data_IF_210775380597
#
_entry.id   IF_210775380597
#
_cell.length_a   1.000
_cell.length_b   1.000
_cell.length_c   1.000
_cell.angle_alpha   90.00
_cell.angle_beta   90.00
_cell.angle_gamma   90.00
#
_symmetry.space_group_name_H-M   'P 1'
#
loop_
_entity.id
_entity.type
_entity.pdbx_description
1 polymer ?
#
# COMPACT_ATOMS: atom_id res chain seq x y z
N UNK A 1 -17.33 3.67 30.94
CA UNK A 1 -15.56 3.92 30.47
C UNK A 1 -16.38 2.91 29.31
N UNK A 2 -15.66 3.29 28.23
CA UNK A 2 -16.56 2.15 26.84
C UNK A 2 -15.19 2.11 26.13
N UNK A 3 -14.72 0.80 25.53
CA UNK A 3 -13.47 0.39 25.44
C UNK A 3 -13.71 0.56 23.79
N UNK A 4 -14.10 1.71 23.21
CA UNK A 4 -14.97 2.00 21.84
C UNK A 4 -13.17 0.95 20.85
N UNK A 5 -13.55 0.53 19.68
CA UNK A 5 -12.98 -0.12 18.86
C UNK A 5 -13.21 0.64 17.50
N UNK A 6 -12.05 0.47 16.23
CA UNK A 6 -12.35 0.62 15.00
C UNK A 6 -13.03 0.68 14.12
N UNK A 7 -13.45 -0.98 14.28
CA UNK A 7 -14.47 -1.90 13.88
C UNK A 7 -15.89 -1.29 13.96
N UNK A 8 -16.36 -0.63 15.27
CA UNK A 8 -17.53 -0.38 15.46
C UNK A 8 -18.05 1.12 14.84
N UNK A 9 -16.99 1.71 13.86
CA UNK A 9 -17.35 3.14 12.88
C UNK A 9 -17.28 2.59 11.77
N UNK A 10 -16.80 0.91 11.47
CA UNK A 10 -16.64 0.76 10.19
C UNK A 10 -17.91 0.29 9.27
N UNK A 11 -18.61 0.74 8.47
CA UNK A 11 -19.55 0.69 7.64
C UNK A 11 -19.72 -0.06 5.88
N UNK A 12 -20.40 -1.30 5.62
CA UNK A 12 -20.70 -1.39 4.18
C UNK A 12 -20.76 -0.41 3.45
N UNK A 13 -20.26 -0.32 2.30
CA UNK A 13 -20.36 0.58 1.01
C UNK A 13 -19.17 1.25 1.14
N UNK A 14 -19.14 2.36 0.26
CA UNK A 14 -18.20 3.22 -0.56
C UNK A 14 -18.13 4.73 -0.01
N UNK A 15 -18.98 5.13 1.15
CA UNK A 15 -19.33 6.57 1.28
C UNK A 15 -18.38 7.02 2.28
N UNK A 16 -17.83 6.57 2.61
CA UNK A 16 -16.61 7.01 4.13
C UNK A 16 -15.45 7.49 3.39
N UNK A 17 -14.74 8.27 3.85
CA UNK A 17 -13.37 9.57 3.74
C UNK A 17 -12.44 8.52 3.50
N UNK A 18 -12.26 6.93 3.99
CA UNK A 18 -11.29 5.90 4.11
C UNK A 18 -12.23 4.95 3.49
N UNK A 19 -11.93 4.32 2.20
CA UNK A 19 -12.70 2.91 2.08
C UNK A 19 -11.61 1.37 1.75
N UNK A 20 -11.96 0.62 2.60
CA UNK A 20 -11.19 -0.50 2.76
C UNK A 20 -11.92 -1.51 1.62
N UNK A 21 -10.74 -1.81 0.41
CA UNK A 21 -11.07 -2.63 -0.52
C UNK A 21 -10.28 -3.70 -0.47
N UNK A 22 -10.87 -5.05 -0.44
CA UNK A 22 -9.78 -6.32 -0.81
C UNK A 22 -9.89 -6.63 -1.85
N UNK A 23 -8.20 -7.49 -2.50
CA UNK A 23 -8.06 -7.99 -3.49
C UNK A 23 -7.91 -9.71 -3.55
N UNK A 24 -8.28 -10.44 -3.19
CA UNK A 24 -8.06 -12.07 -2.66
C UNK A 24 -7.74 -12.41 -3.89
N UNK A 25 -6.24 -11.91 -4.28
CA UNK A 25 -6.02 -12.86 -5.32
C UNK A 25 -4.23 -13.12 -5.24
N UNK A 26 -3.62 -14.38 -5.50
CA UNK A 26 -1.96 -15.04 -5.75
C UNK A 26 -2.04 -15.51 -6.86
N UNK A 27 -2.53 -15.18 -7.91
CA UNK A 27 -2.20 -15.79 -9.48
C UNK A 27 -0.78 -14.98 -9.97
N UNK A 28 -0.79 -13.44 -9.63
CA UNK A 28 0.47 -12.51 -9.58
C UNK A 28 1.58 -13.46 -8.45
N UNK A 29 1.59 -13.59 -7.52
CA UNK A 29 3.00 -13.88 -6.87
C UNK A 29 3.13 -16.01 -7.45
N UNK A 30 2.24 -16.71 -7.37
CA UNK A 30 2.14 -17.50 -8.32
C UNK A 30 3.19 -17.55 -9.42
N UNK A 31 2.55 -16.67 -10.52
CA UNK A 31 3.53 -16.21 -12.13
C UNK A 31 5.07 -15.99 -11.17
N UNK A 32 4.86 -15.24 -10.44
CA UNK A 32 6.43 -14.41 -10.24
C UNK A 32 6.97 -15.88 -9.59
N UNK A 33 6.33 -16.68 -8.93
CA UNK A 33 7.39 -17.86 -8.25
C UNK A 33 7.25 -17.80 -6.81
N UNK A 34 6.57 -16.97 -6.08
CA UNK A 34 6.25 -16.55 -4.78
C UNK A 34 5.50 -17.95 -4.14
N UNK A 35 5.32 -17.51 -2.44
CA UNK A 35 4.68 -18.83 -1.89
C UNK A 35 2.92 -18.42 -1.98
N UNK A 36 2.32 -18.67 -2.26
CA UNK A 36 0.83 -18.74 -1.91
C UNK A 36 0.19 -19.03 -1.04
N UNK A 37 -1.04 -18.28 -1.15
CA UNK A 37 -1.66 -17.46 0.23
C UNK A 37 -1.82 -16.44 0.89
N UNK A 38 -1.62 -15.53 0.18
CA UNK A 38 -2.06 -14.58 -0.16
C UNK A 38 -3.28 -13.63 -0.30
N UNK A 39 -3.78 -14.64 -1.20
CA UNK A 39 -5.48 -14.24 -1.41
C UNK A 39 -6.29 -14.67 -0.05
N UNK A 40 -5.54 -15.19 1.29
CA UNK A 40 -6.52 -15.33 2.30
C UNK A 40 -5.73 -14.14 2.85
N UNK A 41 -5.42 -12.86 2.77
CA UNK A 41 -4.82 -11.89 3.54
C UNK A 41 -5.90 -10.96 3.85
N UNK A 42 -7.07 -10.65 2.37
CA UNK A 42 -8.31 -9.82 3.20
C UNK A 42 -9.01 -10.13 3.67
N UNK A 43 -9.62 -11.32 4.14
CA UNK A 43 -10.19 -12.27 5.18
C UNK A 43 -9.75 -11.84 6.52
N UNK A 44 -8.19 -12.46 6.16
CA UNK A 44 -7.81 -12.34 8.22
C UNK A 44 -7.56 -11.00 8.20
N UNK A 45 -6.95 -10.11 7.56
CA UNK A 45 -7.15 -8.71 7.69
C UNK A 45 -8.30 -8.02 8.50
N UNK A 46 -9.67 -8.49 7.61
CA UNK A 46 -10.86 -7.88 8.71
C UNK A 46 -11.16 -8.92 10.26
N UNK A 47 -10.87 -9.85 9.76
CA UNK A 47 -10.94 -10.67 11.24
C UNK A 47 -10.01 -10.38 12.54
N UNK A 48 -8.68 -9.58 11.86
CA UNK A 48 -8.05 -8.98 13.45
C UNK A 48 -8.25 -7.39 13.31
N UNK A 49 -9.31 -6.78 12.16
CA UNK A 49 -9.54 -5.73 12.29
C UNK A 49 -11.02 -5.55 13.06
N UNK A 50 -11.72 -6.52 13.78
CA UNK A 50 -12.51 -6.62 15.11
C UNK A 50 -12.46 -6.48 16.02
N UNK A 51 -10.74 -6.38 16.07
CA UNK A 51 -10.18 -6.88 17.56
C UNK A 51 -9.09 -5.71 17.57
N UNK A 52 -8.93 -4.65 17.04
CA UNK A 52 -7.66 -4.30 17.46
C UNK A 52 -8.63 -2.66 16.97
N UNK A 53 -7.44 -1.54 17.33
CA UNK A 53 -7.46 0.12 17.24
C UNK A 53 -8.53 0.25 18.41
N UNK A 54 -7.93 1.54 19.20
CA UNK A 54 -8.97 2.12 20.27
C UNK A 54 -9.48 3.17 18.94
N UNK A 55 -10.59 3.59 19.57
CA UNK A 55 -11.48 5.26 18.36
C UNK A 55 -10.74 6.26 19.26
N UNK A 56 -10.67 6.65 20.54
CA UNK A 56 -9.85 7.71 21.07
C UNK A 56 -8.24 7.10 21.40
N UNK A 57 -7.64 7.53 20.50
CA UNK A 57 -6.50 7.58 20.91
C UNK A 57 -5.60 8.48 21.72
N UNK A 58 -5.36 7.68 23.34
CA UNK A 58 -4.35 9.24 24.29
C UNK A 58 -3.39 9.23 23.92
N UNK A 59 -2.45 8.56 23.17
CA UNK A 59 -1.20 8.65 22.77
C UNK A 59 -0.71 9.77 21.44
N UNK A 60 -1.83 9.62 20.62
CA UNK A 60 -1.67 10.70 19.69
C UNK A 60 -2.94 11.62 19.71
N UNK A 61 -2.95 11.79 20.75
CA UNK A 61 -4.49 12.76 20.75
C UNK A 61 -5.37 12.86 19.48
N UNK A 62 -5.74 12.05 19.23
CA UNK A 62 -6.56 11.17 17.94
C UNK A 62 -7.39 10.59 18.48
N UNK A 63 -8.97 11.36 18.13
CA UNK A 63 -10.40 11.03 17.73
C UNK A 63 -10.82 10.10 16.24
N UNK A 64 -10.53 8.95 16.11
CA UNK A 64 -11.10 8.21 14.89
C UNK A 64 -13.03 8.40 14.38
N UNK A 65 -13.43 8.73 15.42
CA UNK A 65 -15.20 9.26 15.18
C UNK A 65 -15.30 9.84 14.23
N UNK A 66 -14.12 11.25 14.18
CA UNK A 66 -14.01 12.48 12.96
C UNK A 66 -14.18 11.75 11.84
N UNK A 67 -13.83 10.99 11.61
CA UNK A 67 -14.02 10.55 10.16
C UNK A 67 -14.79 9.67 9.61
N UNK A 68 -15.37 8.86 8.76
CA UNK A 68 -16.19 7.83 8.32
C UNK A 68 -15.07 6.73 7.45
N UNK A 69 -15.03 5.87 7.71
CA UNK A 69 -14.60 4.29 7.53
C UNK A 69 -15.64 3.04 6.70
N UNK A 70 -15.61 3.08 5.49
CA UNK A 70 -16.40 2.23 4.81
C UNK A 70 -15.62 0.95 4.30
N UNK A 71 -16.21 -0.44 4.04
CA UNK A 71 -15.83 -1.48 3.97
C UNK A 71 -16.44 -2.00 2.56
N UNK A 72 -15.93 -1.78 1.23
CA UNK A 72 -16.36 -2.19 -0.38
C UNK A 72 -16.56 -3.61 -0.27
N UNK A 73 -16.27 -4.56 0.79
CA UNK A 73 -16.17 -5.91 0.47
C UNK A 73 -15.21 -5.96 -0.77
N UNK A 74 -14.87 -7.12 -1.17
CA UNK A 74 -13.53 -7.76 -2.23
C UNK A 74 -13.92 -7.84 -3.49
N UNK A 75 -12.77 -7.69 -4.52
CA UNK A 75 -12.98 -7.79 -6.04
C UNK A 75 -13.51 -9.54 -6.12
N UNK A 76 -14.76 -9.79 -6.57
CA UNK A 76 -15.12 -10.83 -6.44
C UNK A 76 -14.69 -11.88 -7.13
N UNK A 77 -14.57 -13.38 -6.57
CA UNK A 77 -13.75 -14.85 -7.19
C UNK A 77 -14.38 -15.15 -9.17
N UNK A 78 -13.96 -15.58 -9.47
CA UNK A 78 -14.01 -16.62 -10.53
C UNK A 78 -13.95 -16.39 -11.34
N UNK A 79 -13.24 -14.95 -11.98
CA UNK A 79 -12.89 -14.15 -13.30
C UNK A 79 -11.23 -14.32 -13.26
N UNK A 80 -10.45 -14.32 -14.36
CA UNK A 80 -9.52 -14.30 -15.13
C UNK A 80 -8.42 -13.73 -14.32
N UNK A 81 -7.47 -13.42 -14.45
CA UNK A 81 -6.67 -12.52 -14.29
C UNK A 81 -6.55 -11.19 -14.42
N UNK A 82 -6.29 -11.14 -15.56
CA UNK A 82 -6.45 -9.62 -16.72
C UNK A 82 -8.05 -9.54 -15.78
N UNK A 83 -9.29 -9.78 -15.94
CA UNK A 83 -10.30 -9.54 -15.10
C UNK A 83 -10.45 -8.88 -13.81
N UNK A 84 -9.60 -9.46 -13.53
CA UNK A 84 -9.39 -9.28 -11.43
C UNK A 84 -8.64 -7.92 -11.50
N UNK A 85 -7.92 -7.72 -12.22
CA UNK A 85 -7.11 -6.41 -12.65
C UNK A 85 -7.83 -5.25 -12.79
N UNK A 86 -8.93 -5.71 -13.96
CA UNK A 86 -9.86 -4.65 -14.61
C UNK A 86 -10.87 -4.04 -13.74
N UNK A 87 -11.27 -5.26 -12.55
CA UNK A 87 -12.45 -4.95 -11.92
C UNK A 87 -11.63 -4.47 -10.81
N UNK A 88 -10.45 -4.34 -10.34
CA UNK A 88 -9.94 -3.97 -9.16
C UNK A 88 -9.44 -2.34 -9.80
N UNK A 89 -8.97 -1.73 -10.77
CA UNK A 89 -8.87 -0.83 -11.51
C UNK A 89 -10.29 -0.14 -11.76
N UNK A 90 -11.52 -0.25 -11.73
CA UNK A 90 -12.85 0.17 -11.99
C UNK A 90 -13.23 0.56 -10.30
N UNK A 91 -13.56 -0.47 -9.78
CA UNK A 91 -13.36 -0.32 -8.05
C UNK A 91 -12.76 0.60 -7.33
N UNK A 92 -11.49 0.73 -7.37
CA UNK A 92 -10.76 2.17 -6.83
C UNK A 92 -11.25 3.23 -7.52
N UNK A 93 -11.17 3.11 -8.67
CA UNK A 93 -11.62 4.40 -9.42
C UNK A 93 -13.17 5.39 -9.02
N UNK A 94 -14.06 4.17 -8.89
CA UNK A 94 -15.77 4.22 -8.26
C UNK A 94 -15.26 4.89 -7.12
N UNK A 95 -14.60 4.99 -6.05
CA UNK A 95 -14.19 4.98 -4.49
C UNK A 95 -13.52 6.53 -5.17
N UNK A 96 -12.45 6.55 -5.63
CA UNK A 96 -12.03 7.77 -5.88
C UNK A 96 -12.98 9.11 -6.40
N UNK A 97 -13.80 8.48 -7.47
CA UNK A 97 -14.38 9.60 -8.12
C UNK A 97 -15.86 10.14 -6.63
N UNK A 98 -16.51 8.97 -5.71
CA UNK A 98 -16.94 9.37 -4.89
C UNK A 98 -16.22 10.02 -3.69
N UNK A 99 -14.51 10.89 -3.88
CA UNK A 99 -14.29 11.66 -3.19
C UNK A 99 -12.83 10.60 -1.67
N UNK A 100 -14.00 9.46 -1.77
CA UNK A 100 -12.97 8.37 -0.50
C UNK A 100 -11.45 7.84 -0.83
N UNK A 101 -10.75 7.75 0.01
CA UNK A 101 -9.22 7.25 -0.27
C UNK A 101 -9.39 5.95 -0.08
N UNK A 102 -9.24 5.51 -0.96
CA UNK A 102 -9.35 3.42 -1.16
C UNK A 102 -8.10 3.16 -0.57
N UNK A 103 -8.08 2.43 0.69
CA UNK A 103 -7.14 1.40 1.52
C UNK A 103 -7.63 0.29 1.07
N UNK A 104 -6.36 -0.08 -0.34
CA UNK A 104 -6.79 -1.55 -0.76
C UNK A 104 -5.72 -2.58 0.27
N UNK A 105 -6.66 -3.74 0.57
CA UNK A 105 -6.01 -5.18 1.01
C UNK A 105 -5.46 -5.82 0.02
N UNK A 106 -4.52 -6.41 -0.03
CA UNK A 106 -4.38 -7.55 -1.05
C UNK A 106 -3.99 -8.49 -0.93
N UNK A 107 -3.87 -9.65 -1.56
CA UNK A 107 -2.95 -10.45 -1.23
C UNK A 107 -1.58 -10.17 -2.24
N UNK A 108 -1.37 -10.46 -3.52
CA UNK A 108 -0.23 -10.34 -4.54
C UNK A 108 0.12 -8.78 -4.82
N UNK A 109 1.40 -8.58 -4.70
CA UNK A 109 1.50 -6.67 -5.32
C UNK A 109 1.44 -6.88 -6.65
N UNK A 110 0.53 -7.47 -7.77
CA UNK A 110 0.55 -7.26 -8.60
C UNK A 110 -1.10 -5.62 -8.62
N UNK A 111 -1.88 -6.15 -7.75
CA UNK A 111 -2.56 -4.85 -7.27
C UNK A 111 -2.14 -3.49 -7.75
N UNK A 112 -0.50 -3.06 -7.20
CA UNK A 112 -0.43 -1.90 -7.49
C UNK A 112 -0.67 -1.37 -8.74
N UNK A 113 -0.75 -1.84 -9.52
CA UNK A 113 -1.05 -1.44 -11.43
C UNK A 113 -2.34 -0.94 -11.48
N UNK A 114 -2.90 -1.74 -11.45
CA UNK A 114 -4.75 -1.53 -11.44
C UNK A 114 -4.86 -0.21 -10.57
N UNK A 115 -4.38 -0.51 -9.18
CA UNK A 115 -4.11 0.77 -7.95
C UNK A 115 -3.69 2.05 -9.09
N UNK A 116 -2.53 2.23 -9.15
CA UNK A 116 -1.95 3.47 -10.06
C UNK A 116 -2.58 3.53 -11.70
N UNK A 117 -3.30 2.75 -11.99
CA UNK A 117 -3.97 2.88 -13.32
C UNK A 117 -4.96 3.50 -13.17
N UNK A 118 -5.85 3.20 -11.98
CA UNK A 118 -7.01 3.70 -11.67
C UNK A 118 -7.26 5.73 -10.84
N UNK A 119 -6.01 5.87 -10.60
CA UNK A 119 -5.81 7.11 -10.01
C UNK A 119 -5.39 7.97 -11.28
N UNK A 120 -4.80 7.14 -12.27
CA UNK A 120 -4.09 8.02 -12.98
C UNK A 120 -5.61 8.59 -14.29
N UNK A 121 -6.48 7.52 -14.48
CA UNK A 121 -7.59 7.53 -14.83
C UNK A 121 -8.60 9.25 -14.14
N UNK A 122 -8.42 8.86 -12.64
CA UNK A 122 -9.37 9.80 -12.24
C UNK A 122 -8.31 11.05 -11.95
N UNK A 123 -7.14 11.21 -12.10
CA UNK A 123 -6.47 12.70 -12.36
C UNK A 123 -5.49 12.99 -13.49
N UNK A 124 -6.38 13.00 -14.61
CA UNK A 124 -6.02 12.98 -15.82
C UNK A 124 -5.40 14.93 -15.92
N UNK A 125 -4.22 14.58 -16.56
CA UNK A 125 -3.27 15.95 -16.64
C UNK A 125 -2.30 16.09 -15.26
N UNK A 126 -3.10 15.62 -14.20
CA UNK A 126 -2.14 16.23 -13.03
C UNK A 126 -0.77 15.41 -12.64
N UNK A 127 0.08 15.64 -11.79
CA UNK A 127 1.51 14.94 -11.78
C UNK A 127 0.93 13.70 -10.77
N UNK A 128 0.97 12.76 -10.98
CA UNK A 128 1.22 11.94 -10.19
C UNK A 128 1.90 11.06 -9.58
N UNK A 129 2.37 11.17 -8.51
CA UNK A 129 3.87 10.16 -7.58
C UNK A 129 3.09 9.45 -7.03
N UNK A 130 4.05 7.59 -7.11
CA UNK A 130 4.00 6.96 -6.36
C UNK A 130 5.41 6.49 -5.77
N UNK A 131 4.88 5.82 -4.82
CA UNK A 131 6.01 5.45 -3.77
C UNK A 131 5.71 3.94 -3.40
N UNK A 132 7.15 3.45 -4.08
CA UNK A 132 6.49 1.78 -3.35
C UNK A 132 7.75 1.46 -2.62
N UNK A 133 6.88 1.14 -1.25
CA UNK A 133 7.39 1.09 0.15
C UNK A 133 7.71 -0.94 0.05
N UNK A 134 8.96 -1.20 -0.27
CA UNK A 134 9.22 -2.58 -0.66
C UNK A 134 10.84 -2.66 -0.11
N UNK A 135 10.85 -4.09 -0.63
CA UNK A 135 12.12 -4.50 -0.20
C UNK A 135 12.99 -4.83 -1.68
N UNK A 136 11.76 -5.27 -2.44
CA UNK A 136 12.12 -5.29 -4.39
C UNK A 136 12.00 -3.99 -4.96
N UNK A 137 12.27 -4.29 -6.38
CA UNK A 137 11.81 -2.98 -7.06
C UNK A 137 10.69 -3.84 -8.34
N UNK A 138 10.30 -4.51 -7.87
CA UNK A 138 9.12 -5.10 -8.82
C UNK A 138 8.64 -4.08 -10.53
N UNK A 139 9.77 -4.29 -10.80
CA UNK A 139 10.12 -3.90 -12.17
C UNK A 139 10.28 -4.75 -13.07
N UNK A 140 10.16 -5.96 -12.98
CA UNK A 140 10.59 -7.38 -13.67
C UNK A 140 9.83 -7.43 -15.02
N UNK A 141 10.45 -7.89 -16.56
CA UNK A 141 9.61 -7.82 -17.37
C UNK A 141 8.16 -9.04 -16.86
N UNK A 142 7.21 -9.36 -18.15
CA UNK A 142 5.99 -9.86 -17.74
C UNK A 142 6.23 -11.10 -17.75
N UNK A 143 5.93 -11.78 -17.57
CA UNK A 143 5.91 -14.02 -18.03
C UNK A 143 5.19 -14.05 -18.81
N UNK A 144 4.84 -14.35 -20.47
CA UNK A 144 4.25 -15.12 -21.46
C UNK A 144 3.10 -14.10 -21.55
N UNK A 145 3.78 -12.45 -21.44
CA UNK A 145 2.56 -11.26 -21.41
C UNK A 145 1.98 -11.36 -20.41
N UNK A 146 1.76 -12.09 -19.22
CA UNK A 146 1.36 -12.18 -17.73
C UNK A 146 1.66 -11.08 -16.93
N UNK A 147 1.26 -10.19 -16.07
CA UNK A 147 1.54 -9.43 -15.18
C UNK A 147 1.69 -10.29 -14.16
N UNK A 148 2.27 -10.44 -12.71
CA UNK A 148 2.66 -11.07 -11.95
C UNK A 148 2.89 -9.95 -10.82
N UNK A 149 3.70 -10.04 -9.29
CA UNK A 149 3.25 -9.98 -7.98
C UNK A 149 5.04 -8.65 -8.37
N UNK A 150 6.13 -8.98 -9.19
CA UNK A 150 6.84 -8.49 -9.13
C UNK A 150 6.85 -7.53 -10.37
N UNK A 151 6.36 -7.48 -11.09
CA UNK A 151 6.13 -6.64 -12.38
C UNK A 151 4.82 -5.14 -12.44
N UNK A 152 4.24 -5.04 -11.13
CA UNK A 152 3.77 -3.71 -10.99
C UNK A 152 3.83 -2.56 -11.23
N UNK A 153 5.43 -1.86 -11.14
CA UNK A 153 5.85 -0.32 -11.30
C UNK A 153 6.81 -0.74 -12.51
N UNK A 154 6.92 -2.41 -13.49
CA UNK A 154 7.23 -2.15 -15.03
C UNK A 154 6.14 -1.45 -15.60
N UNK A 155 4.74 -1.90 -15.70
CA UNK A 155 4.24 -1.40 -16.28
C UNK A 155 3.19 -0.19 -15.76
N UNK A 156 3.43 0.60 -14.96
CA UNK A 156 3.37 1.97 -14.41
C UNK A 156 4.43 2.68 -15.55
N UNK A 157 5.84 2.28 -15.09
CA UNK A 157 6.90 3.07 -15.87
C UNK A 157 6.92 2.86 -16.88
N UNK A 158 5.99 2.07 -17.81
CA UNK A 158 5.55 1.64 -19.20
C UNK A 158 4.48 2.86 -19.50
N UNK A 159 3.49 3.07 -18.46
CA UNK A 159 2.60 3.82 -18.72
C UNK A 159 2.51 5.37 -19.29
N UNK A 160 2.36 5.74 -20.46
CA UNK A 160 2.61 6.43 -21.05
C UNK A 160 1.78 8.38 -19.99
N UNK A 161 0.66 7.58 -19.47
CA UNK A 161 0.05 8.54 -18.32
C UNK A 161 1.43 9.16 -17.28
N UNK A 162 2.36 8.32 -16.93
CA UNK A 162 2.52 8.90 -15.83
C UNK A 162 4.53 9.15 -15.84
N UNK A 163 4.24 9.82 -14.90
CA UNK A 163 6.04 10.53 -15.38
C UNK A 163 7.02 9.64 -14.13
N UNK A 164 7.66 9.12 -14.92
CA UNK A 164 8.69 8.06 -13.93
C UNK A 164 10.05 8.77 -13.13
N UNK A 165 9.59 10.22 -13.11
CA UNK A 165 10.54 11.48 -12.37
C UNK A 165 9.89 11.52 -10.87
N UNK A 166 8.40 10.91 -11.28
CA UNK A 166 7.57 11.15 -9.89
C UNK A 166 7.62 9.63 -8.97
N UNK A 167 8.21 8.62 -9.21
CA UNK A 167 8.06 7.22 -8.69
C UNK A 167 9.34 6.57 -7.78
N UNK A 168 9.41 6.73 -6.78
CA UNK A 168 10.25 6.23 -5.38
C UNK A 168 10.05 4.91 -5.11
N UNK A 169 11.44 4.70 -5.37
CA UNK A 169 11.34 3.11 -4.60
C UNK A 169 12.21 3.12 -2.94
N UNK A 170 11.38 2.51 -2.15
CA UNK A 170 11.40 3.01 -0.72
C UNK A 170 11.83 1.86 0.35
N UNK A 171 13.06 2.14 0.87
CA UNK A 171 13.40 0.69 1.68
C UNK A 171 13.97 -0.51 0.83
N UNK A 172 14.37 -0.29 -0.65
CA UNK A 172 15.03 -1.36 -1.34
C UNK A 172 15.91 -1.69 -0.83
N UNK A 173 16.14 -3.36 -0.82
CA UNK A 173 17.55 -4.17 -0.56
C UNK A 173 18.16 -4.26 -1.78
N UNK A 174 19.55 -4.22 -1.65
CA UNK A 174 20.13 -4.65 -2.68
C UNK A 174 20.12 -5.71 -2.79
N UNK A 175 20.44 -6.67 -2.01
CA UNK A 175 20.33 -8.14 -1.74
C UNK A 175 19.65 -8.84 -2.49
N UNK A 176 18.18 -7.95 -2.53
CA UNK A 176 17.23 -8.87 -3.37
C UNK A 176 17.43 -7.82 -4.84
N UNK A 177 17.78 -7.05 -4.58
CA UNK A 177 17.29 -6.52 -6.02
C UNK A 177 18.46 -6.42 -7.27
N UNK A 178 18.10 -7.30 -8.35
CA UNK A 178 19.27 -7.13 -9.69
C UNK A 178 19.93 -5.67 -9.65
N UNK A 179 20.88 -5.61 -10.72
CA UNK A 179 21.58 -4.50 -11.33
C UNK A 179 20.81 -4.26 -12.19
N UNK A 180 20.20 -4.91 -13.30
CA UNK A 180 19.51 -4.87 -14.35
C UNK A 180 18.00 -3.94 -13.72
N UNK A 181 17.57 -4.09 -12.80
CA UNK A 181 16.52 -3.55 -12.20
C UNK A 181 16.64 -2.46 -11.91
N UNK A 182 17.87 -1.81 -11.13
CA UNK A 182 17.77 -0.78 -10.59
C UNK A 182 18.10 0.12 -11.77
N UNK A 183 19.25 0.07 -12.79
CA UNK A 183 19.22 0.25 -13.92
C UNK A 183 18.13 1.00 -14.76
N UNK A 184 17.04 0.19 -14.49
CA UNK A 184 15.96 0.17 -15.35
C UNK A 184 14.89 1.27 -15.08
N UNK A 185 14.95 1.09 -13.08
CA UNK A 185 14.20 2.17 -12.87
C UNK A 185 14.64 3.73 -12.74
N UNK A 186 16.10 3.75 -12.78
CA UNK A 186 16.83 4.97 -13.24
C UNK A 186 17.12 5.44 -14.34
N UNK A 187 16.89 4.42 -15.05
CA UNK A 187 16.76 5.04 -16.59
C UNK A 187 15.36 5.76 -16.71
N UNK A 188 14.58 4.94 -16.73
CA UNK A 188 13.08 5.80 -16.23
C UNK A 188 12.80 6.90 -15.63
N UNK A 189 14.06 7.41 -14.80
CA UNK A 189 13.87 8.41 -13.80
C UNK A 189 13.48 8.15 -12.82
N UNK A 190 12.95 7.37 -11.78
CA UNK A 190 12.86 7.04 -10.78
C UNK A 190 14.07 6.89 -10.26
N UNK A 191 13.84 6.93 -8.77
CA UNK A 191 14.78 7.14 -7.71
C UNK A 191 14.96 5.81 -6.65
N UNK A 192 15.80 5.78 -6.15
CA UNK A 192 15.98 4.26 -5.03
C UNK A 192 16.15 4.63 -3.93
N UNK A 193 15.59 4.68 -2.77
CA UNK A 193 16.23 5.11 -1.77
C UNK A 193 16.19 3.53 -0.38
N UNK A 194 17.54 3.07 -0.92
CA UNK A 194 17.96 1.91 0.05
C UNK A 194 17.82 1.77 1.74
N UNK A 195 17.38 0.54 1.71
CA UNK A 195 17.24 0.69 2.90
C UNK A 195 18.13 0.95 4.16
N UNK A 196 19.87 0.55 3.92
CA UNK A 196 20.84 1.12 4.68
C UNK A 196 21.26 1.94 4.66
N UNK A 197 20.67 3.22 3.47
CA UNK A 197 20.90 4.74 3.72
C UNK A 197 19.96 5.41 4.48
N UNK A 198 18.75 4.74 4.65
CA UNK A 198 17.88 4.63 5.67
C UNK A 198 18.29 4.63 7.14
N UNK A 199 18.71 3.41 6.97
CA UNK A 199 19.64 3.58 8.60
C UNK A 199 20.67 3.77 8.74
N UNK A 200 21.32 4.35 7.70
CA UNK A 200 22.32 5.38 8.38
C UNK A 200 21.82 6.60 8.98
N UNK A 201 20.78 7.02 8.63
CA UNK A 201 20.30 8.71 9.31
C UNK A 201 19.29 7.96 10.48
N UNK A 202 18.83 7.16 11.17
CA UNK A 202 18.69 6.66 12.11
C UNK A 202 16.91 6.86 12.57
N UNK A 203 16.10 6.87 11.01
CA UNK A 203 14.68 7.29 10.77
C UNK A 203 14.22 7.02 9.38
N UNK A 204 14.17 5.60 9.14
CA UNK A 204 12.85 5.78 7.68
C UNK A 204 11.48 6.68 8.14
N UNK A 205 11.07 6.81 9.06
CA UNK A 205 9.53 7.26 9.12
C UNK A 205 9.59 8.81 8.65
N UNK A 206 11.28 9.63 8.98
CA UNK A 206 11.68 10.97 8.69
C UNK A 206 11.99 11.18 7.52
N UNK A 207 13.00 9.92 6.80
CA UNK A 207 13.42 9.74 5.26
C UNK A 207 11.59 9.98 4.63
N UNK A 208 11.02 9.29 5.27
CA UNK A 208 9.45 8.86 4.28
C UNK A 208 8.70 9.97 4.39
N UNK A 209 8.93 11.29 5.43
CA UNK A 209 8.35 12.29 5.69
C UNK A 209 8.84 13.58 4.52
N UNK A 210 10.29 13.54 4.37
CA UNK A 210 10.88 14.10 3.86
C UNK A 210 10.55 13.97 2.01
N UNK A 211 10.50 12.47 1.75
CA UNK A 211 10.10 11.99 0.51
C UNK A 211 8.71 12.63 -0.31
N UNK A 212 8.10 12.27 0.76
CA UNK A 212 6.62 12.35 0.70
C UNK A 212 6.61 14.22 0.43
N UNK A 213 7.22 14.95 1.65
CA UNK A 213 7.15 16.76 1.87
C UNK A 213 7.75 17.19 0.17
N UNK A 214 8.71 16.64 -0.13
CA UNK A 214 9.68 17.54 -1.32
C UNK A 214 8.95 16.92 -2.06
N UNK A 215 7.36 16.41 -2.62
CA UNK A 215 7.16 16.71 -4.32
C UNK A 215 6.92 18.12 -4.48
N UNK A 216 7.51 18.63 -5.18
CA UNK A 216 7.18 19.88 -5.54
C UNK A 216 6.10 19.88 -6.85
N UNK A 217 4.91 18.91 -7.11
CA UNK A 217 4.51 19.11 -7.88
C UNK A 217 3.12 20.11 -7.57
N UNK A 218 2.82 21.20 -8.28
CA UNK A 218 1.70 21.73 -8.56
C UNK A 218 0.29 20.62 -8.54
N UNK A 219 -0.10 21.12 -7.12
CA UNK A 219 -1.47 19.87 -6.76
C UNK A 219 -1.07 18.59 -6.92
N UNK A 220 0.18 17.81 -6.11
CA UNK A 220 0.62 16.51 -5.94
C UNK A 220 -0.58 15.53 -6.04
N UNK A 221 -0.76 14.42 -6.47
CA UNK A 221 -1.69 13.22 -6.32
C UNK A 221 -0.93 12.02 -6.06
N UNK A 222 -0.85 11.50 -4.76
CA UNK A 222 0.06 10.31 -4.06
C UNK A 222 -0.57 9.27 -3.94
N UNK A 223 0.03 8.41 -4.50
CA UNK A 223 -0.38 6.84 -4.41
C UNK A 223 0.64 6.36 -3.32
N UNK A 224 0.57 6.00 -2.17
CA UNK A 224 1.77 5.07 -1.83
C UNK A 224 0.78 3.62 -1.31
N UNK A 225 1.80 2.92 -2.36
CA UNK A 225 1.86 1.02 -2.39
C UNK A 225 2.94 0.89 -1.07
N UNK A 226 2.60 -0.03 -0.10
CA UNK A 226 3.37 -0.75 1.14
C UNK A 226 3.17 -2.38 0.87
N UNK A 227 4.42 -2.87 0.52
CA UNK A 227 4.48 -3.96 0.56
C UNK A 227 5.29 -4.46 1.70
N UNK A 228 4.00 -5.53 2.17
CA UNK A 228 4.55 -6.36 3.52
C UNK A 228 5.68 -6.94 4.01
N UNK A 229 6.36 -6.78 2.71
CA UNK A 229 7.96 -7.70 2.85
C UNK A 229 8.88 -6.71 2.79
N UNK A 230 9.01 -5.39 2.57
CA UNK A 230 9.65 -4.40 3.18
C UNK A 230 9.82 -4.27 4.75
N UNK A 231 9.18 -4.95 5.58
CA UNK A 231 9.48 -5.05 7.26
C UNK A 231 9.84 -6.35 7.34
N UNK A 232 11.11 -6.66 8.10
CA UNK A 232 12.04 -7.31 8.64
C UNK A 232 11.01 -8.70 9.55
N UNK A 233 11.20 -10.26 8.29
CA UNK A 233 10.77 -10.76 9.04
C UNK A 233 10.37 -11.48 10.24
N UNK A 234 11.85 -10.86 11.54
CA UNK A 234 11.81 -10.57 12.83
C UNK A 234 10.26 -10.08 13.26
N UNK A 235 9.79 -9.39 12.64
CA UNK A 235 8.19 -8.57 13.09
C UNK A 235 7.28 -8.92 12.09
N UNK A 236 7.53 -8.87 10.51
CA UNK A 236 6.38 -9.80 9.81
C UNK A 236 6.86 -10.37 9.02
N UNK A 237 6.84 -11.96 9.75
CA UNK A 237 6.89 -13.19 9.11
C UNK A 237 6.11 -13.78 8.50
N UNK A 238 5.04 -13.50 8.20
CA UNK A 238 3.80 -14.16 7.17
C UNK A 238 3.54 -13.08 5.82
N UNK A 239 4.67 -13.31 5.09
CA UNK A 239 4.88 -12.25 3.95
C UNK A 239 5.04 -14.10 3.01
N UNK A 240 4.65 -13.34 1.48
CA UNK A 240 5.49 -14.51 0.40
C UNK A 240 6.59 -14.63 0.46
N UNK A 241 7.46 -13.24 0.29
CA UNK A 241 9.04 -13.60 0.46
C UNK A 241 9.12 -12.70 1.67
N UNK A 242 9.69 -13.33 3.01
CA UNK A 242 10.21 -12.74 3.86
C UNK A 242 11.82 -12.20 3.98
N UNK A 243 11.78 -11.21 4.26
CA UNK A 243 13.28 -10.56 4.24
C UNK A 243 13.82 -10.61 5.55
N UNK A 244 15.57 -10.99 5.43
CA UNK A 244 16.33 -10.89 6.81
C UNK A 244 16.33 -9.71 7.69
N UNK A 245 16.18 -8.75 6.47
CA UNK A 245 16.62 -7.38 7.05
C UNK A 245 15.44 -6.74 6.78
N UNK A 246 14.96 -5.12 7.38
CA UNK A 246 13.56 -4.60 7.02
C UNK A 246 13.45 -3.27 7.62
N UNK A 247 12.39 -3.04 6.98
CA UNK A 247 11.78 -1.87 8.66
C UNK A 247 11.45 -2.28 9.64
N UNK A 248 11.67 -1.62 11.15
CA UNK A 248 10.55 -2.05 12.28
C UNK A 248 9.23 -1.80 11.55
N UNK A 249 8.24 -2.89 12.39
CA UNK A 249 6.78 -2.38 12.91
C UNK A 249 6.72 -0.94 13.22
N UNK A 250 7.32 -0.80 13.98
CA UNK A 250 7.44 1.29 14.34
C UNK A 250 7.50 1.67 12.98
N UNK A 251 8.53 1.33 12.06
CA UNK A 251 8.62 2.62 11.36
C UNK A 251 7.40 2.36 10.08
N UNK A 252 7.02 0.97 9.62
CA UNK A 252 5.81 0.60 9.03
C UNK A 252 4.48 1.26 9.29
N UNK A 253 4.07 1.79 10.52
CA UNK A 253 3.04 2.10 11.11
C UNK A 253 3.53 3.80 11.15
N UNK A 254 4.47 4.26 11.17
CA UNK A 254 4.75 5.76 10.91
C UNK A 254 4.64 6.39 10.23
N UNK A 255 4.85 5.13 8.90
CA UNK A 255 4.67 5.49 6.95
C UNK A 255 3.57 5.62 6.99
N UNK A 256 2.95 4.70 7.58
CA UNK A 256 1.44 4.27 7.55
C UNK A 256 0.45 6.18 7.69
N UNK A 257 1.19 5.94 8.95
CA UNK A 257 0.78 7.30 9.80
C UNK A 257 1.04 8.92 9.03
N UNK A 258 2.18 9.08 8.29
CA UNK A 258 2.79 9.73 7.97
C UNK A 258 1.75 10.04 6.21
N UNK A 259 1.57 9.12 6.05
CA UNK A 259 0.67 9.01 4.60
C UNK A 259 -0.74 9.20 4.76
N UNK A 260 -1.38 8.62 5.58
CA UNK A 260 -2.41 8.91 6.09
C UNK A 260 -2.74 10.89 6.48
N UNK A 261 -1.54 11.07 6.92
CA UNK A 261 -1.59 12.96 7.27
C UNK A 261 -1.07 13.13 6.03
N UNK A 262 -0.88 12.97 5.22
CA UNK A 262 -0.18 13.93 3.85
C UNK A 262 -1.50 13.93 2.79
N UNK A 263 -2.16 15.54 2.76
CA UNK A 263 -3.56 15.55 2.28
C UNK A 263 -3.36 14.87 0.69
N UNK A 264 -2.18 15.04 -0.04
CA UNK A 264 -2.02 14.90 -1.66
C UNK A 264 -2.38 13.12 -1.61
N UNK A 265 -2.21 12.02 -0.38
CA UNK A 265 -2.17 10.72 -0.65
C UNK A 265 -3.46 10.59 -0.71
N UNK A 266 -4.02 9.85 -2.11
CA UNK A 266 -5.34 9.95 -2.48
C UNK A 266 -5.69 8.04 -2.46
N UNK A 267 -4.35 7.45 -2.59
CA UNK A 267 -4.60 5.99 -2.35
C UNK A 267 -4.01 5.38 -1.57
N UNK A 268 -3.85 4.19 -0.86
CA UNK A 268 -2.88 3.49 0.01
C UNK A 268 -3.19 2.19 -0.10
N UNK A 269 -2.54 0.89 -0.90
CA UNK A 269 -2.80 -0.20 -0.77
C UNK A 269 -1.33 -0.66 0.05
N UNK A 270 -1.81 -2.13 0.74
CA UNK A 270 -0.91 -3.20 1.22
C UNK A 270 -0.79 -4.69 0.77
N UNK A 271 0.41 -4.88 0.64
CA UNK A 271 0.35 -6.42 -0.28
C UNK A 271 0.66 -7.54 0.19
N UNK A 272 0.66 -8.41 -0.32
CA UNK A 272 2.05 -9.73 -0.01
C UNK A 272 1.61 -10.21 1.76
N UNK A 273 0.24 -9.49 2.69
CA UNK A 273 0.10 -10.54 3.70
C UNK A 273 0.06 -11.82 3.28
N UNK A 274 0.58 -12.98 4.00
CA UNK A 274 0.38 -14.16 3.88
C UNK A 274 0.23 -14.89 5.00
N UNK A 275 -1.27 -14.93 5.38
CA UNK A 275 -1.72 -16.17 6.87
C UNK A 275 -1.45 -17.71 6.86
N UNK A 276 -0.97 -18.09 5.44
CA UNK A 276 -0.81 -19.16 5.41
C UNK A 276 0.69 -19.68 5.91
N UNK A 277 1.84 -18.69 6.04
CA UNK A 277 3.05 -18.51 7.00
C UNK A 277 2.91 -18.09 7.97
N UNK A 278 2.27 -16.96 8.31
CA UNK A 278 2.42 -16.01 9.84
C UNK A 278 0.85 -15.58 9.68
N UNK A 279 -0.34 -15.75 10.61
CA UNK A 279 -1.29 -15.37 10.74
C UNK A 279 -1.30 -14.57 11.79
N UNK A 280 -1.15 -14.22 12.48
CA UNK A 280 -0.95 -13.46 14.38
C UNK A 280 -0.29 -12.21 14.14
N UNK A 281 1.14 -12.27 13.84
CA UNK A 281 2.17 -11.23 14.35
C UNK A 281 1.54 -10.02 13.51
N UNK A 282 1.13 -11.40 12.01
CA UNK A 282 1.74 -9.79 10.64
C UNK A 282 0.02 -9.80 10.08
N UNK A 283 -0.75 -10.40 11.17
CA UNK A 283 -2.03 -9.86 10.80
C UNK A 283 -2.65 -8.77 11.49
N UNK A 284 -1.37 -8.74 12.72
CA UNK A 284 -2.03 -7.62 13.96
C UNK A 284 -1.16 -6.40 13.10
N UNK A 285 -0.20 -6.77 12.36
CA UNK A 285 0.73 -5.24 11.86
C UNK A 285 -0.11 -4.59 10.80
N UNK A 286 -0.45 -5.94 9.99
CA UNK A 286 -0.80 -5.17 8.65
C UNK A 286 -2.41 -4.24 9.38
N UNK A 287 -3.40 -4.84 10.26
CA UNK A 287 -4.36 -4.11 10.74
C UNK A 287 -3.48 -2.81 11.46
N UNK A 288 -3.07 -2.52 12.54
CA UNK A 288 -2.08 -1.48 12.86
C UNK A 288 -1.53 -0.29 11.83
N UNK A 289 -0.86 -0.69 10.69
CA UNK A 289 -0.68 0.05 9.09
C UNK A 289 -2.36 0.59 9.08
N UNK A 290 -2.91 -0.16 8.90
CA UNK A 290 -4.56 0.64 8.48
C UNK A 290 -4.80 1.78 9.26
N UNK A 291 -4.77 1.39 10.82
CA UNK A 291 -4.75 2.20 12.20
C UNK A 291 -4.01 3.51 12.23
N UNK A 292 -2.95 3.44 11.76
CA UNK A 292 -2.25 4.48 12.07
C UNK A 292 -2.38 5.15 11.05
N UNK A 293 -2.74 5.10 9.47
CA UNK A 293 -2.99 5.45 8.61
C UNK A 293 -4.36 6.41 9.00
N UNK A 294 -5.47 5.45 9.46
CA UNK A 294 -6.80 6.18 9.90
C UNK A 294 -6.43 7.67 11.00
N UNK A 295 -5.70 7.31 11.82
CA UNK A 295 -4.64 8.08 12.69
C UNK A 295 -4.53 9.52 12.03
N UNK A 296 -3.66 9.59 11.04
CA UNK A 296 -3.07 10.14 10.54
C UNK A 296 -3.97 10.96 9.46
N UNK A 297 -4.71 10.00 8.58
CA UNK A 297 -6.24 10.96 7.91
C UNK A 297 -6.97 11.66 9.04
N UNK A 298 -7.32 11.08 10.41
CA UNK A 298 -8.03 12.05 11.25
C UNK A 298 -7.67 13.57 11.54
N UNK A 299 -6.14 13.59 11.18
CA UNK A 299 -5.09 14.69 11.38
C UNK A 299 -4.92 15.51 10.14
N UNK A 300 -5.76 15.28 8.77
CA UNK A 300 -5.51 16.44 7.65
C UNK A 300 -6.41 17.12 8.17
N UNK A 301 -6.12 18.49 8.48
CA UNK A 301 -6.61 19.87 8.12
C UNK A 301 -7.89 19.84 7.22
N UNK A 302 -9.08 20.03 7.93
CA UNK A 302 -10.13 19.90 6.96
C UNK A 302 -10.10 21.82 6.16
N UNK A 303 -9.96 21.45 5.05
CA UNK A 303 -9.92 22.74 4.30
C UNK A 303 -10.51 23.56 4.42
N UNK A 304 -10.43 24.87 5.04
CA UNK A 304 -11.39 25.82 5.12
C UNK A 304 -12.45 25.75 3.97
#
# INVERSE_FOLDING_TARGET
>A
MTDSRLHEIVRPGMDGNVVLLGFPRDTGVEINGGRTGSAQGPEQFRSWLKRFGTLANPEEDADLSTISISDAGDIPPGCSHEEAHLALAEKTAEILRRGGTPFVVGGGNDQSYPNASALLNCRPGLPVGVVNVDAHLDVRPLKDGRAHSGSPFRLLLEDVRFQGENFIEFASQGSQCSREHAEYVLRKKGRILWLSKLQEHGNAAHAFRETIGNLSWSRPSLFVSFDLDAVSANEAPGVSCPGVLGLSAFDAVQIARLSGQHPAVELFDLSEYNPAIESERTGRLAVAIFYYFCLGFAARKRAP
#
